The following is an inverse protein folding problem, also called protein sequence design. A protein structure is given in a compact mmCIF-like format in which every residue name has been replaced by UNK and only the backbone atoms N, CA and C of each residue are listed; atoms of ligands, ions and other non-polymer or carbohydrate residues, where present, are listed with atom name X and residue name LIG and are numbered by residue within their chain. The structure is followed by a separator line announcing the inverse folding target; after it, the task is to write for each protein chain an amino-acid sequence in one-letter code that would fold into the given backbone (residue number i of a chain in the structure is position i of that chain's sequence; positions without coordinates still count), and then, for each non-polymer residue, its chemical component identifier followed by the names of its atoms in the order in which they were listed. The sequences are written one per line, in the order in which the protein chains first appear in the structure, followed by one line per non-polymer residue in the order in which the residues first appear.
data_IF_774993060616
#
_entry.id   IF_774993060616
#
_cell.length_a   1.000
_cell.length_b   1.000
_cell.length_c   1.000
_cell.angle_alpha   90.00
_cell.angle_beta   90.00
_cell.angle_gamma   90.00
#
_symmetry.space_group_name_H-M   'P 1'
#
loop_
_entity.id
_entity.type
_entity.pdbx_description
1 polymer ?
#
# COMPACT_ATOMS: atom_id res chain seq x y z
N UNK A 1 8.30 -13.50 4.27
CA UNK A 1 8.44 -14.66 4.21
C UNK A 1 7.91 -14.82 5.46
N UNK A 2 8.14 -14.57 7.24
CA UNK A 2 8.01 -14.90 8.65
C UNK A 2 6.66 -14.26 8.48
N UNK A 3 5.61 -13.70 8.36
CA UNK A 3 4.18 -13.00 8.22
C UNK A 3 3.86 -13.59 7.78
N UNK A 4 3.99 -14.50 6.20
CA UNK A 4 2.85 -15.24 5.45
C UNK A 4 2.88 -16.75 6.31
N UNK A 5 4.18 -17.12 6.90
CA UNK A 5 3.86 -18.19 7.50
C UNK A 5 3.24 -18.32 8.91
N UNK A 6 3.43 -17.18 9.37
CA UNK A 6 2.63 -17.48 10.77
C UNK A 6 1.28 -17.53 10.95
N UNK A 7 0.53 -17.29 9.82
CA UNK A 7 -1.07 -17.19 9.19
C UNK A 7 -1.23 -16.26 9.84
N UNK A 8 -0.68 -15.17 10.81
CA UNK A 8 -1.68 -14.11 11.13
C UNK A 8 -2.17 -13.81 10.37
N UNK A 9 -3.30 -12.36 10.41
CA UNK A 9 -3.90 -11.71 10.20
C UNK A 9 -3.00 -10.41 9.71
N UNK A 10 -2.32 -9.74 8.71
CA UNK A 10 -1.86 -9.04 9.01
C UNK A 10 -1.84 -8.27 7.25
N UNK A 11 -2.31 -6.86 7.08
CA UNK A 11 -2.04 -6.18 5.58
C UNK A 11 -0.75 -5.95 5.35
N UNK A 12 -0.41 -6.56 5.15
CA UNK A 12 1.26 -6.36 4.05
C UNK A 12 1.01 -5.09 3.60
N UNK A 13 0.39 -4.59 2.56
CA UNK A 13 0.81 -3.29 2.14
C UNK A 13 0.55 -1.68 3.39
N UNK A 14 -0.04 -2.14 4.12
CA UNK A 14 0.16 -1.38 5.33
C UNK A 14 1.68 -1.47 5.60
N UNK A 15 1.88 -2.61 6.24
CA UNK A 15 3.28 -2.91 6.77
C UNK A 15 4.46 -2.14 5.55
N UNK A 16 4.49 -2.63 4.26
CA UNK A 16 5.60 -2.34 3.26
C UNK A 16 5.07 -0.89 3.58
N UNK A 17 4.46 0.36 3.41
CA UNK A 17 4.33 1.62 3.00
C UNK A 17 4.97 2.19 4.65
N UNK A 18 4.76 2.12 6.06
CA UNK A 18 5.29 2.10 6.92
C UNK A 18 6.77 1.99 7.06
N UNK A 19 7.41 0.48 6.44
CA UNK A 19 8.78 0.27 6.64
C UNK A 19 9.32 1.61 5.09
N UNK A 20 8.35 1.71 3.87
CA UNK A 20 9.11 2.26 2.68
C UNK A 20 9.19 3.63 3.40
N UNK A 21 8.16 4.31 4.37
CA UNK A 21 8.01 5.64 4.52
C UNK A 21 9.20 5.52 5.43
N UNK A 22 9.48 5.16 6.37
CA UNK A 22 11.11 5.55 7.34
C UNK A 22 12.26 4.98 6.44
N UNK A 23 12.39 4.02 5.57
CA UNK A 23 13.57 4.22 4.66
C UNK A 23 13.75 5.15 4.01
N UNK A 24 12.74 5.79 2.64
CA UNK A 24 12.80 7.18 2.29
C UNK A 24 13.13 8.66 3.45
N UNK A 25 12.48 8.52 4.46
CA UNK A 25 12.73 9.29 5.10
C UNK A 25 14.39 9.64 5.81
N UNK A 26 14.76 8.40 5.61
CA UNK A 26 16.06 8.24 6.18
C UNK A 26 16.84 8.56 5.08
N UNK A 27 16.57 8.13 4.21
CA UNK A 27 17.68 8.73 3.09
C UNK A 27 17.41 10.45 2.55
N UNK A 28 16.12 11.20 3.15
CA UNK A 28 16.06 12.34 3.00
C UNK A 28 16.86 13.21 3.96
N UNK A 29 17.23 12.29 5.51
CA UNK A 29 17.62 13.19 6.10
C UNK A 29 19.36 12.96 6.25
N UNK A 30 19.68 11.88 5.31
CA UNK A 30 20.98 11.77 4.97
C UNK A 30 21.61 12.22 3.76
N UNK A 31 20.88 13.06 3.16
CA UNK A 31 21.03 13.74 2.50
C UNK A 31 20.58 15.39 2.12
N UNK A 32 19.96 16.14 3.13
CA UNK A 32 19.79 17.00 3.60
C UNK A 32 18.58 17.63 2.59
N UNK A 33 17.50 16.61 2.62
CA UNK A 33 15.93 16.67 1.72
C UNK A 33 15.65 17.00 3.15
N UNK A 34 14.06 17.94 2.91
CA UNK A 34 13.52 18.40 3.77
C UNK A 34 11.99 18.32 3.15
N UNK A 35 11.99 17.88 1.69
CA UNK A 35 10.68 18.05 0.83
C UNK A 35 10.84 16.70 0.18
N UNK A 36 9.50 16.20 0.54
CA UNK A 36 9.08 14.76 -0.14
C UNK A 36 8.11 14.94 -1.18
N UNK A 37 7.95 14.42 -2.41
CA UNK A 37 6.96 14.78 -3.46
C UNK A 37 5.86 13.39 -3.68
N UNK A 38 4.81 12.96 -3.19
CA UNK A 38 4.40 11.67 -3.00
C UNK A 38 2.98 12.34 -4.40
N UNK A 39 2.66 10.89 -5.13
CA UNK A 39 1.77 10.69 -5.76
C UNK A 39 -0.06 10.66 -5.63
N UNK A 40 0.12 10.71 -3.85
CA UNK A 40 -1.17 10.40 -3.70
C UNK A 40 -2.51 11.45 -4.35
N UNK A 41 -3.30 10.88 -4.05
CA UNK A 41 -4.73 11.47 -4.74
C UNK A 41 -5.41 11.61 -3.63
N UNK A 42 -6.83 12.51 -3.50
CA UNK A 42 -7.46 13.20 -2.76
C UNK A 42 -8.47 11.61 -1.99
N UNK A 43 -7.98 10.53 -2.61
CA UNK A 43 -9.15 9.22 -2.17
C UNK A 43 -7.84 8.37 -1.42
N UNK A 44 -6.98 8.97 -0.94
CA UNK A 44 -5.15 8.15 -0.55
C UNK A 44 -5.16 9.38 0.88
N UNK A 45 -6.54 9.72 1.56
CA UNK A 45 -6.32 10.20 2.74
C UNK A 45 -6.92 9.59 4.29
N UNK A 46 -5.84 8.72 4.11
CA UNK A 46 -5.72 7.77 5.60
C UNK A 46 -5.88 8.24 6.82
N UNK A 47 -5.75 9.27 6.54
CA UNK A 47 -5.78 10.19 8.38
C UNK A 47 -7.57 10.19 8.29
N UNK A 48 -8.46 10.45 7.35
CA UNK A 48 -9.85 10.15 7.66
C UNK A 48 -10.66 9.00 7.74
N UNK A 49 -9.90 7.79 6.66
CA UNK A 49 -10.47 6.76 6.77
C UNK A 49 -10.64 5.61 8.07
N UNK A 50 -11.49 6.19 8.77
CA UNK A 50 -10.97 5.18 9.96
C UNK A 50 -11.74 3.73 9.72
N UNK A 51 -12.23 3.20 8.63
CA UNK A 51 -13.10 2.13 8.14
C UNK A 51 -11.43 1.08 8.32
N UNK A 52 -10.41 1.38 8.39
CA UNK A 52 -8.79 1.11 7.77
C UNK A 52 -8.36 1.31 9.39
N UNK A 53 -8.71 1.75 10.30
CA UNK A 53 -8.17 1.87 11.60
C UNK A 53 -7.86 0.17 12.51
N UNK A 54 -9.06 -0.25 12.39
CA UNK A 54 -8.65 -1.35 13.06
C UNK A 54 -8.11 -2.44 11.93
N UNK A 55 -8.12 -2.36 10.75
CA UNK A 55 -7.06 -3.24 10.11
C UNK A 55 -5.57 -3.35 10.35
N UNK A 56 -5.53 -1.93 10.34
CA UNK A 56 -4.27 -1.50 10.91
C UNK A 56 -3.64 -1.70 12.43
N UNK A 57 -4.35 -1.54 13.13
CA UNK A 57 -4.35 -1.74 14.81
C UNK A 57 -4.11 -3.57 14.71
N UNK A 58 -4.41 -4.05 13.89
CA UNK A 58 -4.76 -6.26 14.32
C UNK A 58 -3.09 -5.74 13.54
N UNK A 59 -3.18 -5.23 12.36
CA UNK A 59 -1.79 -5.69 11.29
C UNK A 59 -0.69 -5.43 12.04
N UNK A 60 -0.32 -3.65 12.85
CA UNK A 60 0.76 -3.63 13.76
C UNK A 60 0.84 -4.47 14.64
N UNK A 61 -0.26 -4.84 15.68
CA UNK A 61 -0.17 -5.59 16.81
C UNK A 61 -0.06 -7.06 16.43
N UNK A 62 -0.16 -7.93 15.40
CA UNK A 62 0.52 -9.13 14.64
C UNK A 62 1.92 -8.82 14.08
N UNK A 63 2.04 -7.85 13.84
CA UNK A 63 3.63 -7.62 13.82
C UNK A 63 4.27 -7.63 14.47
N UNK A 64 4.13 -6.61 15.52
CA UNK A 64 5.35 -6.60 17.03
C UNK A 64 5.07 -7.85 17.85
N UNK A 65 4.07 -8.53 18.14
CA UNK A 65 3.92 -10.18 18.47
C UNK A 65 5.23 -10.72 17.52
N UNK A 66 5.07 -11.28 16.51
CA UNK A 66 5.43 -11.89 15.60
C UNK A 66 7.01 -11.72 15.86
N UNK A 67 7.70 -10.02 15.98
CA UNK A 67 8.79 -9.73 15.94
C UNK A 67 9.51 -9.26 17.27
N UNK A 68 8.72 -9.20 18.50
CA UNK A 68 9.19 -8.80 19.56
C UNK A 68 10.31 -9.34 19.79
N UNK A 69 10.70 -10.77 20.13
CA UNK A 69 11.33 -11.91 20.46
C UNK A 69 13.14 -11.64 19.65
N UNK A 70 12.60 -11.08 18.00
CA UNK A 70 13.44 -11.53 17.51
C UNK A 70 14.12 -10.37 17.86
N UNK A 71 15.66 -10.18 18.14
CA UNK A 71 16.62 -8.79 18.21
C UNK A 71 17.13 -8.18 16.73
N UNK A 72 17.14 -8.72 15.45
CA UNK A 72 17.18 -8.52 14.45
C UNK A 72 16.20 -7.39 14.03
N UNK A 73 14.83 -7.39 14.20
CA UNK A 73 13.83 -6.79 13.99
C UNK A 73 13.30 -5.65 15.39
N UNK A 74 14.28 -5.62 16.20
CA UNK A 74 14.21 -4.99 17.58
C UNK A 74 13.23 -3.52 16.84
N UNK A 75 14.08 -3.15 15.99
CA UNK A 75 13.55 -1.43 15.12
C UNK A 75 12.32 -1.62 14.72
N UNK A 76 11.66 -2.51 14.38
CA UNK A 76 10.72 -2.78 13.12
C UNK A 76 9.40 -3.04 14.83
N UNK A 77 9.95 -3.43 15.50
CA UNK A 77 8.55 -3.48 17.02
C UNK A 77 8.63 -2.22 17.63
N UNK A 78 9.75 -1.25 17.31
CA UNK A 78 9.51 -0.05 17.76
C UNK A 78 8.52 0.97 17.01
N UNK A 79 8.97 0.81 15.48
CA UNK A 79 8.35 1.55 14.82
C UNK A 79 6.78 0.93 14.70
N UNK A 80 6.25 -0.23 14.79
CA UNK A 80 4.80 -0.72 14.58
C UNK A 80 3.79 -0.31 15.84
N UNK A 81 4.91 -0.38 17.50
CA UNK A 81 4.36 0.20 18.44
C UNK A 81 3.79 1.44 18.39
N UNK A 82 4.16 2.34 17.54
CA UNK A 82 2.93 3.83 17.06
C UNK A 82 3.91 4.40 16.31
N UNK A 83 3.37 3.76 14.75
CA UNK A 83 4.08 4.45 13.91
C UNK A 83 4.02 5.71 13.17
N UNK A 84 2.70 6.24 13.34
CA UNK A 84 2.57 7.83 13.32
C UNK A 84 3.83 8.24 14.25
N UNK A 85 3.65 8.06 15.86
CA UNK A 85 4.44 8.68 16.77
C UNK A 85 5.97 8.68 16.64
N UNK A 86 6.24 7.59 16.04
CA UNK A 86 7.80 7.36 15.63
C UNK A 86 8.31 8.22 14.43
N UNK A 87 7.25 7.96 13.50
CA UNK A 87 7.59 8.81 12.36
C UNK A 87 7.80 10.49 12.18
N UNK A 88 7.14 10.90 13.20
CA UNK A 88 7.13 12.24 13.33
C UNK A 88 8.19 12.87 14.57
N UNK A 89 8.49 11.81 15.67
CA UNK A 89 9.69 12.18 16.54
C UNK A 89 11.03 12.13 16.03
N UNK A 90 11.03 11.08 14.78
CA UNK A 90 12.27 11.31 13.65
C UNK A 90 12.56 11.84 12.87
N UNK A 91 11.27 12.45 12.37
CA UNK A 91 11.58 12.61 10.69
C UNK A 91 10.36 14.24 10.63
N UNK A 92 9.91 14.69 11.81
CA UNK A 92 8.94 15.75 11.93
C UNK A 92 9.34 17.02 11.22
N UNK A 93 10.66 17.25 10.52
CA UNK A 93 10.91 18.05 9.85
C UNK A 93 11.13 18.05 8.31
N UNK A 94 10.37 16.95 8.25
CA UNK A 94 10.69 16.62 6.40
C UNK A 94 9.09 16.45 6.10
N UNK A 95 8.44 17.68 5.33
CA UNK A 95 7.61 18.44 4.64
C UNK A 95 7.00 17.20 3.19
N UNK A 96 5.91 16.17 3.91
CA UNK A 96 5.06 15.53 2.19
C UNK A 96 4.36 16.29 1.73
N UNK A 97 4.24 16.30 0.83
CA UNK A 97 3.64 17.27 -0.75
C UNK A 97 2.87 15.84 -1.64
N UNK A 98 1.44 16.49 -2.05
CA UNK A 98 0.98 15.80 -2.79
C UNK A 98 0.21 16.34 -3.94
N UNK A 99 0.54 17.24 -4.88
CA UNK A 99 0.06 18.00 -5.98
C UNK A 99 -1.16 17.47 -6.39
N UNK A 100 -1.48 15.79 -6.37
CA UNK A 100 -2.72 15.39 -6.95
C UNK A 100 -3.83 15.89 -5.56
N UNK A 101 -3.63 16.04 -4.46
CA UNK A 101 -4.34 16.79 -3.44
C UNK A 101 -5.20 17.82 -3.63
N UNK A 102 -4.59 18.57 -4.75
CA UNK A 102 -4.72 19.82 -4.75
C UNK A 102 -4.93 20.45 -6.48
N UNK A 103 -4.76 19.52 -7.09
CA UNK A 103 -5.45 18.98 -8.49
C UNK A 103 -6.83 18.22 -9.01
N UNK A 104 -7.64 18.70 -10.04
CA UNK A 104 -8.89 17.67 -10.12
C UNK A 104 -8.27 16.30 -10.33
N UNK A 105 -8.67 15.15 -9.97
CA UNK A 105 -8.06 14.22 -10.64
C UNK A 105 -9.32 13.79 -12.03
N UNK A 106 -8.22 13.10 -13.10
CA UNK A 106 -8.78 12.60 -14.77
C UNK A 106 -8.01 11.93 -15.08
N UNK A 107 -8.52 10.60 -15.34
CA UNK A 107 -7.83 9.49 -15.51
C UNK A 107 -7.13 9.83 -17.08
N UNK A 108 -8.06 9.80 -18.47
CA UNK A 108 -7.85 9.88 -19.28
C UNK A 108 -6.63 11.34 -19.86
N UNK A 109 -6.81 12.43 -19.18
CA UNK A 109 -5.83 13.50 -18.85
C UNK A 109 -4.50 12.63 -18.75
N UNK A 110 -4.08 12.16 -17.53
CA UNK A 110 -2.99 11.28 -16.82
C UNK A 110 -2.32 10.64 -17.62
N UNK A 111 -3.50 9.29 -18.34
CA UNK A 111 -2.81 8.75 -18.57
C UNK A 111 -2.60 8.82 -20.77
N UNK A 112 -2.85 10.13 -20.72
CA UNK A 112 -3.09 11.05 -22.32
C UNK A 112 -0.83 11.42 -22.54
N UNK A 113 -0.94 12.01 -21.18
CA UNK A 113 0.09 13.13 -20.54
C UNK A 113 1.52 12.12 -20.47
N UNK A 114 0.72 10.52 -19.65
CA UNK A 114 2.34 9.57 -19.29
C UNK A 114 2.54 8.98 -20.82
N UNK A 115 1.10 8.23 -21.87
CA UNK A 115 1.72 7.32 -22.85
C UNK A 115 1.83 8.11 -24.44
N UNK A 116 1.15 9.44 -24.29
CA UNK A 116 1.52 10.17 -25.43
C UNK A 116 2.54 11.38 -25.42
N UNK A 117 2.53 11.91 -24.26
CA UNK A 117 3.65 12.99 -24.26
C UNK A 117 4.62 12.54 -23.49
N UNK A 118 4.75 11.68 -22.66
CA UNK A 118 5.81 11.00 -22.12
C UNK A 118 6.39 9.98 -22.55
N UNK A 119 5.61 9.13 -23.58
CA UNK A 119 6.06 7.77 -24.31
C UNK A 119 6.11 6.49 -23.23
N UNK A 120 5.40 6.38 -21.80
CA UNK A 120 5.66 5.56 -21.21
C UNK A 120 4.93 4.44 -21.53
N UNK A 121 5.09 2.89 -21.03
CA UNK A 121 4.77 2.11 -21.52
C UNK A 121 3.47 1.63 -20.32
N UNK A 122 1.95 1.88 -20.45
CA UNK A 122 1.20 0.67 -18.93
C UNK A 122 1.45 -0.70 -19.11
N UNK A 123 1.53 -0.85 -18.04
CA UNK A 123 1.88 -2.35 -17.71
C UNK A 123 0.26 -2.87 -18.31
N UNK A 124 0.63 -4.37 -18.83
CA UNK A 124 -0.22 -4.70 -19.78
C UNK A 124 -1.34 -5.35 -18.38
N UNK A 125 -0.66 -5.90 -17.53
CA UNK A 125 -1.00 -6.40 -15.59
C UNK A 125 -0.50 -5.33 -15.08
N UNK A 126 -1.74 -5.05 -14.44
CA UNK A 126 -1.61 -4.16 -12.73
C UNK A 126 -3.24 -4.19 -12.35
N UNK A 127 -2.64 -4.46 -10.62
CA UNK A 127 -3.83 -4.37 -10.22
C UNK A 127 -3.84 -3.15 -9.31
N UNK A 128 -4.88 -2.34 -8.59
CA UNK A 128 -6.03 -2.27 -9.15
C UNK A 128 -5.57 -1.42 -10.84
N UNK A 129 -6.57 -2.32 -11.72
CA UNK A 129 -6.42 -1.94 -13.48
C UNK A 129 -5.59 -0.37 -13.73
N UNK A 130 -4.76 -0.52 -14.45
CA UNK A 130 -3.81 0.50 -15.02
C UNK A 130 -2.37 1.42 -13.66
N UNK A 131 -2.79 0.62 -13.06
CA UNK A 131 -1.96 1.04 -12.04
C UNK A 131 -0.44 0.90 -11.89
N UNK A 132 0.70 1.26 -11.16
CA UNK A 132 1.84 0.75 -11.50
C UNK A 132 2.61 0.75 -10.11
N UNK A 133 1.90 -0.37 -9.48
CA UNK A 133 1.89 -1.11 -8.01
C UNK A 133 3.05 -2.21 -8.51
N UNK A 134 3.31 -2.22 -7.15
CA UNK A 134 4.35 -3.52 -6.95
C UNK A 134 4.07 -5.06 -6.83
N UNK A 135 4.86 -6.09 -7.49
CA UNK A 135 4.53 -7.34 -7.82
C UNK A 135 3.59 -7.90 -6.98
N UNK A 136 4.15 -7.63 -5.35
CA UNK A 136 3.15 -8.14 -3.88
C UNK A 136 2.57 -7.38 -4.00
N UNK A 137 1.93 -6.83 -4.34
CA UNK A 137 0.36 -6.27 -4.12
C UNK A 137 -0.55 -7.30 -4.87
N UNK A 138 -0.18 -7.92 -5.14
CA UNK A 138 -1.55 -9.01 -5.38
C UNK A 138 -1.77 -10.07 -4.44
N UNK A 139 -0.58 -10.83 -3.63
CA UNK A 139 -0.54 -11.42 -3.23
C UNK A 139 -1.08 -10.75 -1.58
N UNK A 140 -0.51 -9.55 -1.11
CA UNK A 140 -1.09 -8.78 -0.17
C UNK A 140 -2.67 -8.35 -0.37
N UNK A 141 -2.77 -8.47 -1.44
CA UNK A 141 -4.58 -7.75 -1.57
C UNK A 141 -5.42 -8.95 -1.60
N UNK A 142 -4.72 -10.28 -2.37
CA UNK A 142 -5.95 -11.44 -2.18
C UNK A 142 -6.17 -11.87 -0.83
N UNK A 143 -4.91 -11.72 0.30
CA UNK A 143 -4.74 -11.99 1.52
C UNK A 143 -5.70 -11.10 2.20
N UNK A 144 -5.70 -9.73 2.31
CA UNK A 144 -6.31 -8.70 2.58
C UNK A 144 -7.76 -9.07 2.52
N UNK A 145 -8.60 -9.34 1.25
CA UNK A 145 -9.79 -9.34 0.83
C UNK A 145 -10.02 -10.46 1.68
N UNK A 146 -9.49 -11.82 1.68
CA UNK A 146 -9.80 -13.05 2.27
C UNK A 146 -9.53 -12.74 4.21
N UNK A 147 -8.93 -12.39 4.67
CA UNK A 147 -8.88 -12.09 6.19
C UNK A 147 -9.68 -10.72 6.42
N UNK A 148 -9.82 -9.84 5.78
CA UNK A 148 -10.59 -8.34 6.65
C UNK A 148 -11.86 -8.52 5.95
N UNK A 149 -12.25 -8.64 4.56
CA UNK A 149 -13.28 -9.08 3.67
C UNK A 149 -13.37 -7.15 2.36
N UNK A 150 -12.11 -6.51 3.13
CA UNK A 150 -12.20 -5.17 2.23
C UNK A 150 -10.60 -5.17 2.50
N UNK A 151 -9.90 -4.49 1.38
CA UNK A 151 -8.74 -3.56 1.17
C UNK A 151 -8.49 -2.13 1.30
N UNK A 152 -7.30 -1.45 1.17
CA UNK A 152 -7.26 -0.13 1.19
C UNK A 152 -7.81 0.67 -0.40
N UNK A 153 -7.77 -0.08 -1.43
CA UNK A 153 -8.16 0.53 -2.61
C UNK A 153 -9.65 0.44 -2.81
N UNK A 154 -10.91 -0.13 -1.93
CA UNK A 154 -12.29 0.10 -1.49
C UNK A 154 -12.46 0.70 -1.36
N UNK A 155 -11.51 1.44 -0.37
CA UNK A 155 -12.16 2.27 0.71
C UNK A 155 -11.76 3.86 0.12
N UNK A 156 -9.96 3.84 -1.10
CA UNK A 156 -10.24 4.80 -1.84
C UNK A 156 -10.79 5.11 -2.96
N UNK A 157 -11.44 3.87 -3.28
CA UNK A 157 -12.14 3.99 -4.85
C UNK A 157 -14.01 4.77 -4.51
N UNK A 158 -14.12 4.11 -3.33
CA UNK A 158 -15.10 4.94 -2.09
C UNK A 158 -15.06 6.27 -2.36
N UNK A 159 -14.23 7.07 -1.95
CA UNK A 159 -13.75 8.09 -1.57
C UNK A 159 -14.06 9.31 -2.95
N UNK A 160 -12.87 8.67 -3.94
CA UNK A 160 -13.41 9.31 -5.54
C UNK A 160 -14.79 9.11 -5.99
N UNK A 161 -15.44 8.25 -6.11
CA UNK A 161 -16.78 8.09 -6.40
C UNK A 161 -17.82 9.02 -5.55
N UNK A 162 -17.91 9.35 -4.06
CA UNK A 162 -18.61 10.42 -2.96
C UNK A 162 -17.98 11.52 -3.82
N UNK A 163 -16.66 12.39 -4.29
CA UNK A 163 -16.15 13.36 -4.52
C UNK A 163 -16.46 13.14 -5.88
N UNK A 164 -17.13 12.52 -6.55
CA UNK A 164 -17.66 13.09 -8.09
C UNK A 164 -16.24 12.69 -9.43
N UNK A 165 -15.12 12.29 -8.45
CA UNK A 165 -14.13 12.17 -9.86
C UNK A 165 -13.78 10.52 -9.82
N UNK A 166 -14.66 9.69 -9.69
CA UNK A 166 -14.95 8.87 -10.57
C UNK A 166 -16.30 8.17 -10.33
N UNK A 167 -16.50 7.45 -11.52
CA UNK A 167 -18.14 6.71 -11.79
C UNK A 167 -17.78 5.12 -10.54
N UNK A 168 -18.95 5.29 -10.19
CA UNK A 168 -19.39 3.71 -9.38
C UNK A 168 -18.92 2.76 -10.49
N UNK A 169 -19.53 2.78 -11.07
CA UNK A 169 -19.20 1.38 -11.99
C UNK A 169 -17.53 1.10 -12.80
N UNK A 170 -16.86 2.54 -12.94
CA UNK A 170 -15.37 2.12 -13.07
C UNK A 170 -14.98 1.66 -11.88
N UNK A 171 -15.32 2.38 -10.88
CA UNK A 171 -15.00 1.82 -9.37
C UNK A 171 -15.23 0.14 -8.88
N UNK A 172 -16.32 -0.12 -9.35
CA UNK A 172 -16.67 -1.73 -9.75
C UNK A 172 -15.67 -2.57 -10.70
N UNK A 173 -15.09 -1.69 -12.28
CA UNK A 173 -14.74 -2.77 -12.76
C UNK A 173 -12.70 -2.78 -12.44
N UNK A 174 -12.28 -1.70 -11.63
CA UNK A 174 -10.98 -1.54 -11.27
C UNK A 174 -11.10 -2.82 -10.21
N UNK A 175 -12.00 -2.67 -8.59
CA UNK A 175 -11.84 -3.90 -7.91
C UNK A 175 -12.18 -5.12 -8.27
N UNK A 176 -13.21 -5.20 -9.46
CA UNK A 176 -12.79 -6.86 -9.91
C UNK A 176 -12.36 -7.27 -11.22
N UNK A 177 -11.01 -6.56 -10.97
CA UNK A 177 -9.89 -6.79 -11.51
C UNK A 177 -9.24 -8.43 -11.40
N UNK A 178 -9.29 -9.36 -12.17
CA UNK A 178 -8.95 -10.76 -11.43
C UNK A 178 -7.31 -11.11 -11.45
N UNK A 179 -7.34 -11.38 -10.11
CA UNK A 179 -6.09 -11.94 -9.54
C UNK A 179 -5.74 -13.31 -10.09
N UNK A 180 -4.72 -13.61 -11.25
CA UNK A 180 -4.50 -14.44 -11.72
C UNK A 180 -3.82 -15.06 -10.90
N UNK A 181 -3.47 -16.66 -11.19
CA UNK A 181 -2.72 -17.56 -10.69
C UNK A 181 -0.78 -17.12 -10.95
N UNK A 182 -1.07 -17.06 -12.17
CA UNK A 182 0.18 -16.39 -12.57
C UNK A 182 0.68 -14.74 -11.49
N UNK A 183 0.11 -13.91 -11.07
CA UNK A 183 0.40 -12.71 -10.73
C UNK A 183 0.66 -13.04 -8.82
N UNK A 184 0.42 -14.19 -8.51
CA UNK A 184 0.78 -14.86 -7.18
C UNK A 184 2.64 -15.92 -7.61
N UNK A 185 2.75 -16.90 -8.43
CA UNK A 185 3.51 -17.16 -8.67
C UNK A 185 5.12 -16.52 -8.18
N UNK A 186 4.94 -15.82 -9.04
CA UNK A 186 6.19 -14.54 -9.28
C UNK A 186 6.73 -14.08 -7.77
N UNK A 187 5.88 -13.41 -6.84
CA UNK A 187 6.15 -12.50 -6.10
C UNK A 187 6.40 -13.68 -4.58
N UNK A 188 5.43 -14.79 -4.68
CA UNK A 188 5.56 -16.04 -3.98
C UNK A 188 7.21 -16.68 -3.77
N UNK A 189 7.10 -16.74 -4.92
CA UNK A 189 9.19 -17.66 -5.60
C UNK A 189 9.77 -16.52 -4.75
N UNK A 190 9.81 -15.35 -4.93
CA UNK A 190 10.92 -14.46 -4.32
C UNK A 190 10.77 -14.56 -2.85
N UNK A 191 9.89 -14.95 -2.16
CA UNK A 191 10.13 -15.59 -0.83
C UNK A 191 10.41 -16.60 -0.16
N UNK A 192 10.98 -17.80 -1.45
CA UNK A 192 10.83 -19.03 -1.54
C UNK A 192 9.94 -19.98 -0.68
N UNK A 193 8.83 -19.37 -1.64
CA UNK A 193 7.41 -19.90 -1.26
C UNK A 193 6.45 -20.10 -2.51
N UNK A 194 5.45 -20.94 -1.79
CA UNK A 194 4.27 -21.10 -3.31
C UNK A 194 2.99 -21.10 -2.76
N UNK A 195 1.95 -21.04 -3.66
CA UNK A 195 0.54 -20.69 -3.69
C UNK A 195 -0.23 -21.26 -2.47
N UNK A 196 -0.03 -22.55 -2.23
CA UNK A 196 -0.56 -23.11 -0.94
C UNK A 196 -0.18 -22.52 0.13
N UNK A 197 0.79 -21.72 0.26
CA UNK A 197 1.14 -21.10 1.57
C UNK A 197 0.54 -19.81 1.80
N UNK A 198 -0.20 -19.47 0.95
CA UNK A 198 -1.42 -18.54 0.92
C UNK A 198 -2.99 -18.88 1.29
N UNK A 199 -2.98 -19.80 0.26
CA UNK A 199 -4.34 -20.76 0.15
C UNK A 199 -4.64 -21.28 1.30
N UNK A 200 -4.27 -21.78 2.12
CA UNK A 200 -4.76 -22.90 3.57
C UNK A 200 -4.91 -22.21 4.38
N UNK A 201 -6.22 -21.16 4.28
CA UNK A 201 -6.79 -20.89 5.45
C UNK A 201 -8.59 -20.89 5.65
#
# INVERSE_FOLDING_TARGET
KKCIESKKDIYYCRVCHTLLEYYIKSICVQNNINVILGGYTKGQQYIKNSELFWIYEKSDYNIIELFKNDKKFSELSAIFQSPIKYMTEKFGNIVQLSPFKYMTWNENEILNIITEELKFKIPKNSWPDKSSNCMFNYVSQLKTMKQFGYAQHETELSDLVREGELSRQRALEIIRTPIEEENLKKPLLKLGLCIDDILNY
#
